data_IF_116865339263
#
_entry.id   IF_116865339263
#
_cell.length_a   1.000
_cell.length_b   1.000
_cell.length_c   1.000
_cell.angle_alpha   90.00
_cell.angle_beta   90.00
_cell.angle_gamma   90.00
#
_symmetry.space_group_name_H-M   'P 1'
#
loop_
_entity.id
_entity.type
_entity.pdbx_description
1 polymer ?
#
# COMPACT_ATOMS: atom_id res chain seq x y z
N UNK A 1 23.16 -34.28 10.35
CA UNK A 1 21.51 -33.59 10.98
C UNK A 1 21.32 -32.02 10.37
N UNK A 2 20.35 -31.88 9.19
CA UNK A 2 20.29 -31.00 8.29
C UNK A 2 19.31 -29.78 9.83
N UNK A 3 19.78 -28.64 9.49
CA UNK A 3 18.93 -27.67 10.41
C UNK A 3 17.85 -27.26 10.12
N UNK A 4 16.59 -27.15 10.53
CA UNK A 4 15.36 -26.94 9.95
C UNK A 4 15.95 -25.44 9.51
N UNK A 5 15.42 -25.65 8.09
CA UNK A 5 15.25 -23.99 7.52
C UNK A 5 13.95 -23.60 8.13
N UNK A 6 13.88 -22.45 9.03
CA UNK A 6 12.57 -21.91 9.71
C UNK A 6 12.18 -20.96 9.09
N UNK A 7 10.78 -21.22 7.93
CA UNK A 7 9.77 -20.28 7.51
C UNK A 7 9.89 -18.93 8.03
N UNK A 8 10.12 -17.86 7.04
CA UNK A 8 9.61 -16.17 8.12
C UNK A 8 9.10 -15.10 7.12
N UNK A 9 8.40 -14.61 8.03
CA UNK A 9 6.95 -13.55 7.48
C UNK A 9 8.01 -12.74 7.80
N UNK A 10 8.09 -11.49 6.41
CA UNK A 10 8.90 -10.47 7.26
C UNK A 10 7.99 -9.18 6.64
N UNK A 11 7.81 -8.41 7.88
CA UNK A 11 6.84 -7.32 7.75
C UNK A 11 7.67 -6.06 7.89
N UNK A 12 7.55 -5.30 7.14
CA UNK A 12 8.43 -3.31 6.68
C UNK A 12 8.27 -3.40 8.52
N UNK A 13 9.44 -2.76 8.95
CA UNK A 13 9.91 -2.30 10.14
C UNK A 13 9.02 -1.00 10.27
N UNK A 14 8.30 -0.33 9.88
CA UNK A 14 7.93 0.34 10.67
C UNK A 14 6.80 0.32 11.49
N UNK A 15 6.15 -1.36 11.26
CA UNK A 15 5.74 -1.82 12.12
C UNK A 15 6.59 -2.65 13.50
N UNK A 16 7.30 -2.71 13.65
CA UNK A 16 8.16 -2.36 14.84
C UNK A 16 8.34 -1.78 15.46
N UNK A 17 8.03 0.21 14.94
CA UNK A 17 8.21 1.09 15.62
C UNK A 17 6.81 2.10 15.75
N UNK A 18 5.78 1.54 15.20
CA UNK A 18 4.20 1.71 15.86
C UNK A 18 3.85 0.81 16.21
N UNK A 19 2.95 0.44 17.00
CA UNK A 19 2.39 -0.61 17.60
C UNK A 19 1.52 -1.19 16.61
N UNK A 20 1.13 -2.61 16.79
CA UNK A 20 0.69 -2.70 15.19
C UNK A 20 -0.63 -3.02 14.49
N UNK A 21 -0.46 -2.33 13.28
CA UNK A 21 -1.79 -1.72 13.13
C UNK A 21 -2.50 -3.50 13.17
N UNK A 22 -3.78 -2.99 13.20
CA UNK A 22 -4.91 -4.26 13.32
C UNK A 22 -4.58 -5.43 12.52
N UNK A 23 -4.66 -4.55 11.23
CA UNK A 23 -4.77 -5.43 9.95
C UNK A 23 -3.49 -6.21 9.75
N UNK A 24 -1.84 -5.57 10.65
CA UNK A 24 -0.77 -6.66 10.77
C UNK A 24 -1.36 -7.29 11.45
N UNK A 25 -1.86 -7.29 12.67
CA UNK A 25 -1.87 -8.45 13.74
C UNK A 25 -2.45 -9.56 13.50
N UNK A 26 -4.24 -9.21 12.58
CA UNK A 26 -4.42 -10.41 12.22
C UNK A 26 -3.50 -11.29 10.90
N UNK A 27 -2.98 -10.68 9.69
CA UNK A 27 -1.92 -11.00 8.86
C UNK A 27 -1.17 -12.16 9.54
N UNK A 28 -0.34 -11.36 10.38
CA UNK A 28 0.77 -12.35 11.23
C UNK A 28 0.17 -13.51 11.78
N UNK A 29 -1.57 -12.84 12.35
CA UNK A 29 -1.83 -14.53 12.84
C UNK A 29 -2.61 -15.61 12.24
N UNK A 30 -3.20 -14.99 11.02
CA UNK A 30 -3.76 -16.00 9.94
C UNK A 30 -2.41 -16.61 9.77
N UNK A 31 -1.30 -16.03 8.91
CA UNK A 31 -0.24 -16.84 8.07
C UNK A 31 0.46 -17.53 9.41
N UNK A 32 0.21 -16.96 10.66
CA UNK A 32 1.44 -18.34 11.33
C UNK A 32 0.04 -19.38 11.82
N UNK A 33 -1.05 -19.46 11.61
CA UNK A 33 -2.76 -20.32 11.57
C UNK A 33 -2.06 -21.14 10.59
N UNK A 34 -2.32 -20.49 9.15
CA UNK A 34 -2.10 -21.49 7.95
C UNK A 34 -0.58 -22.36 8.04
N UNK A 35 0.59 -21.89 8.42
CA UNK A 35 1.72 -22.32 9.13
C UNK A 35 1.76 -23.23 9.41
N UNK A 36 1.26 -23.42 10.71
CA UNK A 36 0.81 -24.46 11.41
C UNK A 36 -0.15 -25.48 10.95
N UNK A 37 -1.02 -24.75 10.12
CA UNK A 37 -2.22 -26.24 9.69
C UNK A 37 -1.30 -27.18 8.48
N UNK A 38 -0.19 -26.34 7.56
CA UNK A 38 0.45 -26.98 6.83
C UNK A 38 1.59 -27.87 7.32
N UNK A 39 1.82 -27.31 8.51
CA UNK A 39 3.10 -27.66 9.42
C UNK A 39 2.26 -29.05 9.68
N UNK A 40 0.60 -29.47 10.21
CA UNK A 40 0.28 -30.80 10.35
C UNK A 40 -0.27 -31.27 9.21
N UNK A 41 -0.70 -31.08 8.08
CA UNK A 41 -0.63 -31.50 6.84
C UNK A 41 0.43 -32.21 5.80
N UNK A 42 1.59 -31.80 6.32
CA UNK A 42 2.83 -32.36 5.50
C UNK A 42 3.20 -33.79 6.98
N UNK A 43 2.42 -33.73 8.10
CA UNK A 43 3.08 -35.63 8.26
C UNK A 43 2.90 -36.87 7.57
N UNK A 44 4.08 -36.82 6.45
CA UNK A 44 4.06 -37.98 5.09
C UNK A 44 4.71 -37.45 4.20
N UNK A 45 5.14 -35.89 4.21
CA UNK A 45 6.11 -35.97 3.28
C UNK A 45 7.21 -35.06 4.02
N UNK A 46 8.39 -35.24 3.25
CA UNK A 46 10.44 -34.88 3.64
C UNK A 46 9.81 -33.82 4.12
N UNK A 47 10.05 -33.37 5.34
CA UNK A 47 10.33 -32.08 5.98
C UNK A 47 11.89 -31.02 5.63
N UNK A 48 12.64 -31.75 4.18
CA UNK A 48 14.04 -31.19 4.92
C UNK A 48 14.08 -29.99 3.65
N UNK A 49 13.26 -29.90 2.58
CA UNK A 49 13.80 -29.02 1.30
C UNK A 49 12.95 -28.03 0.85
N UNK A 50 12.21 -27.18 1.92
CA UNK A 50 11.30 -26.40 1.27
C UNK A 50 11.28 -25.20 2.26
N UNK A 51 11.81 -24.23 1.61
CA UNK A 51 11.89 -23.00 2.54
C UNK A 51 10.88 -21.94 2.05
N UNK A 52 9.66 -21.75 3.18
CA UNK A 52 8.75 -20.35 2.52
C UNK A 52 9.55 -19.02 3.12
N UNK A 53 9.26 -18.08 1.81
CA UNK A 53 9.38 -16.90 2.47
C UNK A 53 8.84 -15.42 2.17
N UNK A 54 7.30 -14.75 2.64
CA UNK A 54 7.15 -14.28 2.26
C UNK A 54 7.43 -12.39 3.08
N UNK A 55 7.78 -11.74 1.82
CA UNK A 55 7.95 -10.08 2.62
C UNK A 55 5.87 -9.41 2.19
N UNK A 56 5.75 -8.65 3.05
CA UNK A 56 4.52 -7.75 3.15
C UNK A 56 4.61 -6.72 3.69
N UNK A 57 4.36 -5.67 2.36
CA UNK A 57 4.44 -4.55 2.28
C UNK A 57 3.31 -4.05 3.10
N UNK A 58 2.68 -3.14 4.28
CA UNK A 58 1.73 -2.45 4.61
C UNK A 58 2.40 -0.65 4.65
N UNK A 59 2.04 0.18 3.54
CA UNK A 59 2.08 1.34 3.74
C UNK A 59 1.54 2.25 4.54
N UNK A 60 1.92 3.30 5.13
CA UNK A 60 0.95 4.36 6.08
C UNK A 60 -0.26 4.52 5.10
N UNK A 61 -1.19 4.57 5.42
CA UNK A 61 -2.52 5.27 5.48
C UNK A 61 -2.35 7.09 6.15
N UNK A 62 -3.28 7.56 5.25
CA UNK A 62 -3.39 9.01 5.89
C UNK A 62 -3.47 8.93 7.52
N UNK A 63 -2.45 9.09 7.86
CA UNK A 63 -2.81 9.51 9.60
C UNK A 63 -3.26 9.86 10.37
N UNK A 64 -4.18 9.18 11.19
CA UNK A 64 -4.99 9.35 12.79
C UNK A 64 -4.54 9.38 14.06
N UNK A 65 -4.37 9.78 15.00
CA UNK A 65 -4.33 9.62 16.05
C UNK A 65 -4.43 9.03 17.07
N UNK A 66 -3.42 7.85 17.04
CA UNK A 66 -3.41 6.60 18.30
C UNK A 66 -2.37 6.11 18.71
N UNK A 67 -1.43 6.67 19.04
CA UNK A 67 -0.51 5.86 20.13
C UNK A 67 0.77 6.87 19.96
N UNK A 68 1.44 7.20 21.73
CA UNK A 68 2.38 8.32 21.60
C UNK A 68 3.42 7.70 22.37
N UNK A 69 4.90 8.35 22.18
CA UNK A 69 5.31 9.62 22.27
C UNK A 69 6.49 9.70 22.05
N UNK A 70 6.66 11.20 21.02
CA UNK A 70 7.77 12.35 20.48
C UNK A 70 7.25 13.08 19.82
N UNK A 71 6.21 12.83 18.72
CA UNK A 71 5.46 13.64 18.53
C UNK A 71 4.30 14.82 18.54
N UNK A 72 3.81 14.07 19.32
CA UNK A 72 2.30 13.96 20.28
C UNK A 72 2.03 15.91 19.60
N UNK A 73 3.14 17.01 20.61
CA UNK A 73 2.64 18.32 21.27
C UNK A 73 2.60 18.84 19.66
N UNK A 74 3.01 18.66 18.00
CA UNK A 74 2.91 19.40 17.35
C UNK A 74 2.42 18.87 16.30
N UNK A 75 2.11 17.87 16.41
CA UNK A 75 0.96 17.10 14.85
C UNK A 75 -0.53 17.21 15.56
N UNK A 76 -0.71 17.29 17.03
CA UNK A 76 -1.88 17.00 17.53
C UNK A 76 -2.85 18.43 17.23
N UNK A 77 -2.30 19.64 17.10
CA UNK A 77 -3.57 21.04 16.93
C UNK A 77 -3.70 21.17 15.13
N UNK A 78 -2.80 20.71 14.33
CA UNK A 78 -3.02 20.96 12.55
C UNK A 78 -3.83 19.37 12.13
N UNK A 79 -3.78 18.36 12.40
CA UNK A 79 -4.30 17.28 12.16
C UNK A 79 -5.92 17.23 12.38
N UNK A 80 -6.29 18.11 13.40
CA UNK A 80 -7.81 17.76 14.22
C UNK A 80 -8.40 18.63 13.36
N UNK A 81 -8.21 19.59 13.12
CA UNK A 81 -8.72 20.75 11.99
C UNK A 81 -9.17 20.36 10.73
N UNK A 82 -8.14 20.01 10.00
CA UNK A 82 -8.32 19.48 8.49
C UNK A 82 -8.92 18.19 8.15
N UNK A 83 -8.86 16.90 9.16
CA UNK A 83 -9.33 15.68 8.83
C UNK A 83 -10.82 15.76 9.64
N UNK A 84 -11.25 16.29 10.96
CA UNK A 84 -13.03 16.83 11.01
C UNK A 84 -13.47 17.35 9.67
N UNK A 85 -12.92 18.49 9.03
CA UNK A 85 -13.87 19.52 7.78
C UNK A 85 -13.85 18.60 6.42
N UNK A 86 -12.77 18.00 6.47
CA UNK A 86 -12.77 16.68 5.36
C UNK A 86 -13.85 15.44 5.21
N UNK A 87 -14.03 15.15 6.71
CA UNK A 87 -14.96 14.04 6.81
C UNK A 87 -16.14 14.33 7.27
N UNK A 88 -16.24 15.56 7.99
CA UNK A 88 -17.80 15.58 7.79
C UNK A 88 -18.36 16.48 6.69
N UNK A 89 -17.66 17.07 6.09
CA UNK A 89 -17.82 17.34 4.82
C UNK A 89 -18.24 16.41 3.72
N UNK A 90 -17.53 14.96 3.79
CA UNK A 90 -17.24 14.25 2.99
C UNK A 90 -18.84 13.25 3.10
N UNK A 91 -19.29 13.18 4.22
CA UNK A 91 -20.36 12.68 4.74
C UNK A 91 -21.85 13.21 4.22
N UNK A 92 -21.64 14.73 4.61
CA UNK A 92 -22.66 16.07 4.30
C UNK A 92 -22.61 16.17 3.08
N UNK A 93 -21.64 15.54 2.04
CA UNK A 93 -21.70 15.85 0.49
C UNK A 93 -22.20 14.30 0.16
N UNK A 94 -22.64 13.52 0.93
CA UNK A 94 -23.12 12.16 0.15
C UNK A 94 -24.51 12.36 0.73
N UNK A 95 -25.05 13.11 1.47
CA UNK A 95 -26.51 13.43 1.88
C UNK A 95 -26.82 14.83 1.04
N UNK A 96 -25.75 15.50 0.43
CA UNK A 96 -26.45 16.94 -0.04
C UNK A 96 -26.11 16.93 -1.63
N UNK A 97 -25.78 15.64 -2.30
CA UNK A 97 -25.95 15.19 -3.73
C UNK A 97 -27.73 15.16 -3.91
N UNK A 98 -28.38 14.44 -2.77
CA UNK A 98 -30.05 14.82 -3.17
C UNK A 98 -30.54 16.37 -2.81
N UNK A 99 -30.28 17.42 -2.43
CA UNK A 99 -30.19 18.81 -2.46
C UNK A 99 -29.63 19.72 -2.82
N UNK A 100 -29.43 20.37 -4.04
CA UNK A 100 -28.38 21.46 -4.54
C UNK A 100 -28.53 22.44 -3.53
N UNK A 101 -27.69 22.91 -3.20
CA UNK A 101 -26.75 24.30 -2.38
C UNK A 101 -25.56 24.21 -2.21
N UNK A 102 -24.94 25.40 -2.44
CA UNK A 102 -23.22 25.85 -2.15
C UNK A 102 -22.72 25.67 -2.66
N UNK A 103 -21.73 26.03 -3.51
CA UNK A 103 -20.53 26.11 -4.37
C UNK A 103 -19.02 26.04 -3.44
N UNK A 104 -19.09 24.90 -2.46
CA UNK A 104 -17.75 25.24 -1.76
C UNK A 104 -16.41 25.53 -2.63
N UNK A 105 -15.78 26.55 -2.31
CA UNK A 105 -14.33 26.31 -2.67
C UNK A 105 -13.12 25.37 -2.07
N UNK A 106 -13.06 24.10 -2.75
CA UNK A 106 -12.72 23.08 -2.10
C UNK A 106 -10.93 23.69 -1.83
N UNK A 107 -10.33 24.13 -2.70
CA UNK A 107 -9.19 24.48 -3.27
C UNK A 107 -8.04 25.03 -1.94
N UNK A 108 -9.16 26.17 -1.28
CA UNK A 108 -8.89 26.19 -0.04
C UNK A 108 -8.67 25.34 1.35
N UNK A 109 -9.72 24.91 1.65
CA UNK A 109 -10.00 23.29 2.59
C UNK A 109 -9.61 22.17 2.60
N UNK A 110 -8.44 21.98 1.34
CA UNK A 110 -7.90 20.78 0.77
C UNK A 110 -6.84 20.87 1.00
N UNK A 111 -5.87 21.79 1.57
CA UNK A 111 -4.60 21.69 0.93
C UNK A 111 -3.42 21.10 1.58
N UNK A 112 -3.06 19.96 1.98
CA UNK A 112 -2.13 18.85 2.44
C UNK A 112 -0.73 19.95 2.87
N UNK A 113 -0.41 19.85 3.65
CA UNK A 113 1.28 20.33 3.81
C UNK A 113 2.34 19.68 3.05
N UNK A 114 3.08 20.34 2.44
CA UNK A 114 4.33 19.73 1.42
C UNK A 114 5.15 18.40 2.33
N UNK A 115 5.36 18.69 3.59
CA UNK A 115 5.96 17.89 4.74
C UNK A 115 5.09 16.13 4.33
N UNK A 116 3.64 16.64 4.75
CA UNK A 116 2.68 15.25 4.65
C UNK A 116 2.99 14.56 3.61
N UNK A 117 2.99 15.23 2.29
CA UNK A 117 3.27 14.44 1.04
C UNK A 117 4.60 14.06 1.03
N UNK A 118 5.53 14.61 1.22
CA UNK A 118 7.16 13.92 1.24
C UNK A 118 6.92 12.56 2.04
N UNK A 119 6.71 12.72 3.22
CA UNK A 119 6.19 11.40 4.17
C UNK A 119 5.40 10.40 3.72
N UNK A 120 4.36 10.65 3.49
CA UNK A 120 3.54 9.44 2.23
C UNK A 120 4.40 9.18 1.24
N UNK A 121 5.06 9.68 0.84
CA UNK A 121 5.94 9.07 -0.39
C UNK A 121 7.16 8.39 0.11
N UNK A 122 8.00 8.84 1.12
CA UNK A 122 8.75 8.25 1.90
C UNK A 122 8.16 6.79 2.71
N UNK A 123 7.12 6.68 3.16
CA UNK A 123 6.97 5.22 3.79
C UNK A 123 6.04 4.83 2.62
N UNK A 124 5.38 5.04 2.07
CA UNK A 124 4.40 4.17 0.74
C UNK A 124 5.03 3.71 -0.11
N UNK A 125 6.15 4.15 -0.37
CA UNK A 125 7.07 3.92 -1.72
C UNK A 125 8.39 3.51 -1.54
N UNK A 126 9.02 4.75 -0.94
CA UNK A 126 10.82 4.07 -0.52
C UNK A 126 11.07 3.26 0.82
N UNK A 127 10.30 3.28 1.36
CA UNK A 127 10.06 2.67 2.41
C UNK A 127 9.81 1.35 2.34
N UNK A 128 8.67 0.67 1.22
CA UNK A 128 8.82 -0.13 0.41
C UNK A 128 10.08 -1.07 -0.09
N UNK A 129 10.24 0.01 -1.14
CA UNK A 129 11.35 -0.31 -1.92
C UNK A 129 12.69 -0.55 -1.28
N UNK A 130 13.56 0.37 -0.31
CA UNK A 130 14.27 -0.02 0.93
C UNK A 130 13.81 -1.24 1.25
N UNK A 131 12.58 -1.50 2.25
CA UNK A 131 12.30 -3.13 2.42
C UNK A 131 12.83 -4.01 1.90
N UNK A 132 12.56 -4.00 0.70
CA UNK A 132 12.59 -5.28 -0.35
C UNK A 132 13.79 -5.24 -0.81
N UNK A 133 13.89 -4.89 -1.60
CA UNK A 133 15.51 -4.28 -1.89
C UNK A 133 16.56 -5.15 -0.41
N UNK A 134 16.31 -4.67 1.18
CA UNK A 134 17.30 -5.30 1.98
C UNK A 134 16.69 -6.76 1.96
N UNK A 135 15.45 -7.40 1.22
CA UNK A 135 15.01 -8.49 2.48
C UNK A 135 15.40 -9.14 0.72
N UNK A 136 15.62 -9.13 -0.27
CA UNK A 136 15.67 -9.80 -1.56
C UNK A 136 16.88 -10.69 -1.54
N UNK A 137 17.75 -10.57 -0.85
CA UNK A 137 19.01 -12.08 -0.68
C UNK A 137 18.30 -13.12 0.17
N UNK A 138 17.44 -12.58 0.95
CA UNK A 138 16.87 -13.90 2.13
C UNK A 138 15.65 -14.42 0.93
N UNK A 139 15.03 -13.72 0.27
CA UNK A 139 13.73 -14.22 -0.34
C UNK A 139 14.19 -14.83 -1.60
N UNK A 140 15.91 -14.63 -1.79
CA UNK A 140 16.55 -16.04 -3.12
C UNK A 140 16.53 -16.97 -3.15
N UNK A 141 16.88 -16.99 -1.75
CA UNK A 141 17.17 -18.60 -0.25
C UNK A 141 15.70 -19.01 -0.35
N UNK A 142 14.23 -18.77 -0.50
CA UNK A 142 13.32 -19.98 -0.67
C UNK A 142 13.22 -20.07 -1.82
N UNK A 143 12.28 -21.65 -1.87
CA UNK A 143 12.01 -22.08 -3.18
C UNK A 143 10.91 -21.64 -3.24
N UNK A 144 9.96 -20.84 -2.43
CA UNK A 144 8.70 -20.00 -2.86
C UNK A 144 8.58 -19.08 -2.83
N UNK A 145 9.70 -18.13 -3.18
CA UNK A 145 9.43 -16.66 -2.91
C UNK A 145 8.30 -15.50 -3.26
N UNK A 146 7.59 -15.13 -2.36
CA UNK A 146 6.22 -14.08 -2.30
C UNK A 146 6.48 -12.86 -1.84
N UNK A 147 6.17 -11.36 -2.45
CA UNK A 147 5.99 -10.26 -2.31
C UNK A 147 4.26 -9.89 -2.10
N UNK A 148 4.26 -9.34 -1.27
CA UNK A 148 3.04 -8.79 -0.95
C UNK A 148 2.94 -7.21 -0.50
N UNK A 149 2.62 -6.10 -1.88
CA UNK A 149 2.26 -5.29 -1.64
C UNK A 149 0.88 -4.57 -1.33
N UNK A 150 0.73 -3.94 -0.19
CA UNK A 150 -0.58 -3.60 0.08
C UNK A 150 -0.98 -2.27 -0.83
N UNK A 151 -1.32 -2.05 -1.66
CA UNK A 151 -1.67 -0.75 -2.68
C UNK A 151 -3.65 -0.46 -2.31
N UNK A 152 -4.18 0.28 -3.19
CA UNK A 152 -5.35 0.94 -3.13
C UNK A 152 -5.79 0.82 -4.30
N UNK A 153 -7.12 0.88 -4.66
CA UNK A 153 -7.84 1.01 -5.90
C UNK A 153 -7.41 2.59 -6.45
N UNK A 154 -7.31 3.51 -5.32
CA UNK A 154 -7.44 5.06 -6.03
C UNK A 154 -5.56 4.88 -6.54
N UNK A 155 -4.87 3.95 -6.50
CA UNK A 155 -3.43 3.77 -6.73
C UNK A 155 -3.71 3.41 -8.94
N UNK A 156 -4.75 3.21 -9.01
CA UNK A 156 -5.17 2.96 -10.74
C UNK A 156 -4.58 4.19 -11.50
N UNK A 157 -4.75 4.09 -12.42
CA UNK A 157 -3.64 5.68 -13.43
C UNK A 157 -4.74 6.09 -13.94
N UNK A 158 -6.23 5.93 -14.28
CA UNK A 158 -7.60 6.35 -14.24
C UNK A 158 -7.71 7.93 -13.14
N UNK A 159 -7.08 7.51 -12.27
CA UNK A 159 -6.95 8.23 -10.86
C UNK A 159 -5.97 9.56 -11.06
N UNK A 160 -4.64 9.14 -11.68
CA UNK A 160 -3.56 9.97 -12.18
C UNK A 160 -4.17 11.10 -13.41
N UNK A 161 -4.37 11.98 -12.93
CA UNK A 161 -5.01 13.42 -13.91
C UNK A 161 -3.81 14.03 -14.75
N UNK A 162 -2.38 13.78 -14.48
CA UNK A 162 -0.81 14.01 -15.17
C UNK A 162 -0.87 13.06 -15.94
N UNK A 163 -1.29 13.54 -17.21
CA UNK A 163 -0.49 12.74 -18.35
C UNK A 163 0.46 12.41 -18.41
N UNK A 164 1.52 13.27 -18.42
CA UNK A 164 3.06 12.71 -18.69
C UNK A 164 3.18 11.70 -17.47
N UNK A 165 2.50 11.78 -16.53
CA UNK A 165 3.31 10.81 -14.82
C UNK A 165 1.89 9.39 -16.02
N UNK A 166 1.04 9.35 -16.14
CA UNK A 166 0.51 8.41 -16.50
C UNK A 166 0.94 7.93 -17.55
N UNK A 167 1.68 8.34 -18.37
CA UNK A 167 2.11 7.81 -19.68
C UNK A 167 3.20 6.68 -19.31
N UNK A 168 4.03 7.80 -18.53
CA UNK A 168 5.44 7.43 -17.61
C UNK A 168 4.69 5.23 -17.11
N UNK A 169 4.27 5.26 -16.07
CA UNK A 169 3.18 4.42 -14.91
C UNK A 169 2.82 3.55 -15.75
N UNK A 170 1.98 3.72 -16.98
CA UNK A 170 1.44 2.96 -17.76
C UNK A 170 2.06 1.72 -18.65
N UNK A 171 3.40 2.63 -19.22
CA UNK A 171 3.96 1.72 -19.96
C UNK A 171 5.00 0.26 -19.27
N UNK A 172 4.38 -0.53 -18.91
CA UNK A 172 4.84 -1.85 -18.75
C UNK A 172 6.78 -2.31 -19.34
N UNK A 173 6.41 -2.34 -20.61
CA UNK A 173 7.70 -2.56 -21.10
C UNK A 173 9.14 -2.31 -20.95
N UNK A 174 8.67 -0.19 -20.95
CA UNK A 174 10.16 0.49 -20.86
C UNK A 174 9.78 1.46 -19.20
N UNK A 175 9.02 0.42 -18.27
CA UNK A 175 8.97 1.17 -16.81
C UNK A 175 10.16 0.89 -16.22
N UNK A 176 11.13 1.67 -15.80
CA UNK A 176 12.08 1.46 -14.81
C UNK A 176 11.95 2.23 -13.44
N UNK A 177 12.96 1.99 -12.13
CA UNK A 177 12.48 2.43 -11.04
C UNK A 177 13.04 3.75 -10.88
N UNK A 178 13.98 4.08 -11.65
CA UNK A 178 14.14 5.88 -12.35
C UNK A 178 13.27 6.49 -12.51
N UNK A 179 12.93 6.00 -13.72
CA UNK A 179 11.32 6.99 -14.46
C UNK A 179 10.16 7.09 -13.41
N UNK A 180 9.98 5.93 -12.28
CA UNK A 180 9.01 6.45 -10.98
C UNK A 180 9.71 7.41 -9.92
N UNK A 181 10.80 7.25 -9.81
CA UNK A 181 11.28 7.90 -9.15
C UNK A 181 11.77 9.49 -9.42
N UNK A 182 11.64 9.74 -10.80
CA UNK A 182 11.39 10.90 -11.76
C UNK A 182 9.98 11.68 -11.80
N UNK A 183 9.26 10.63 -11.86
CA UNK A 183 7.38 10.79 -11.56
C UNK A 183 7.31 11.40 -10.15
N UNK A 184 7.93 10.81 -9.21
CA UNK A 184 7.27 11.08 -7.93
C UNK A 184 8.24 12.12 -7.27
N UNK A 185 10.08 12.87 -8.09
CA UNK A 185 10.33 13.93 -7.98
C UNK A 185 10.01 14.82 -8.28
N UNK A 186 9.28 14.84 -9.55
CA UNK A 186 8.90 15.98 -10.26
C UNK A 186 7.61 16.99 -9.37
N UNK A 187 6.77 15.09 -8.79
CA UNK A 187 4.97 15.66 -8.26
C UNK A 187 5.64 16.10 -6.82
N UNK A 188 7.00 15.99 -6.60
CA UNK A 188 7.29 17.00 -5.10
C UNK A 188 7.72 18.37 -5.31
N UNK A 189 8.29 18.58 -6.58
CA UNK A 189 8.72 19.71 -6.85
C UNK A 189 7.59 20.52 -7.19
N UNK A 190 6.83 20.30 -8.32
CA UNK A 190 5.26 20.47 -8.33
C UNK A 190 4.77 21.36 -6.90
N UNK A 191 4.60 20.14 -6.09
CA UNK A 191 3.94 20.64 -4.81
C UNK A 191 4.30 21.55 -3.83
N UNK A 192 5.48 21.44 -4.02
CA UNK A 192 5.93 22.95 -3.60
C UNK A 192 5.89 23.94 -4.40
N UNK A 193 6.26 23.88 -5.59
CA UNK A 193 5.81 25.32 -6.16
C UNK A 193 4.34 25.08 -5.69
N UNK A 194 2.92 24.42 -5.80
CA UNK A 194 1.79 25.41 -5.60
C UNK A 194 1.34 25.04 -6.80
N UNK A 195 2.20 24.40 -7.71
CA UNK A 195 1.75 23.85 -9.03
C UNK A 195 0.98 22.66 -9.44
N UNK A 196 0.41 22.12 -8.37
CA UNK A 196 -0.41 20.74 -8.37
C UNK A 196 -1.78 20.92 -9.67
N UNK A 197 -1.96 21.72 -9.69
CA UNK A 197 -3.53 22.16 -10.14
C UNK A 197 -3.30 22.45 -11.46
N UNK A 198 -2.30 23.16 -11.57
CA UNK A 198 -2.01 23.97 -13.16
C UNK A 198 -0.95 22.87 -14.12
N UNK A 199 -0.77 21.80 -12.88
CA UNK A 199 0.09 20.93 -13.79
C UNK A 199 -0.56 19.60 -14.01
N UNK A 200 -1.97 19.42 -13.56
CA UNK A 200 -3.03 18.60 -13.68
C UNK A 200 -2.75 17.14 -12.78
N UNK A 201 -1.88 17.12 -11.75
CA UNK A 201 -1.58 16.46 -10.51
C UNK A 201 -3.55 16.11 -9.97
N UNK A 202 -3.47 15.10 -9.35
CA UNK A 202 -4.73 14.84 -8.47
C UNK A 202 -5.00 15.36 -7.60
N UNK A 203 -5.95 16.34 -7.85
CA UNK A 203 -6.25 17.27 -6.57
C UNK A 203 -6.50 17.18 -5.51
N UNK A 204 -6.98 15.77 -5.09
CA UNK A 204 -7.76 15.46 -3.46
C UNK A 204 -6.62 14.06 -3.43
N UNK A 205 -6.51 14.08 -1.98
CA UNK A 205 -5.15 13.16 -1.66
C UNK A 205 -4.13 12.97 -2.78
N UNK A 206 -3.43 13.51 -3.49
CA UNK A 206 -2.23 13.45 -4.31
C UNK A 206 -1.63 12.66 -3.97
N UNK A 207 -0.52 12.56 -2.26
CA UNK A 207 0.43 12.33 -2.59
C UNK A 207 0.34 10.72 -2.43
N UNK A 208 -0.91 10.20 -1.61
CA UNK A 208 -1.86 9.07 -1.39
C UNK A 208 -1.58 8.33 -2.60
N UNK A 209 -2.37 9.09 -3.86
CA UNK A 209 -3.02 8.69 -5.32
C UNK A 209 -1.66 8.07 -5.97
N UNK A 210 -0.25 9.43 -5.71
CA UNK A 210 0.64 9.10 -6.68
C UNK A 210 1.64 8.14 -6.01
N UNK A 211 1.98 7.86 -4.53
CA UNK A 211 2.72 6.73 -3.69
C UNK A 211 1.60 5.23 -4.36
N UNK A 212 0.65 5.45 -4.31
CA UNK A 212 0.25 3.85 -4.70
C UNK A 212 0.57 3.61 -5.81
N UNK A 213 0.10 4.83 -6.90
CA UNK A 213 0.09 3.93 -8.45
C UNK A 213 1.96 4.45 -8.66
N UNK A 214 2.56 4.74 -7.84
CA UNK A 214 4.07 3.96 -7.40
C UNK A 214 4.51 2.62 -7.49
N UNK A 215 3.64 2.28 -5.71
CA UNK A 215 3.85 1.01 -5.86
C UNK A 215 3.54 0.17 -6.79
N UNK A 216 2.39 0.45 -7.62
CA UNK A 216 2.02 -0.11 -8.65
C UNK A 216 2.81 -1.28 -9.52
N UNK A 217 3.22 0.34 -10.16
CA UNK A 217 4.23 0.52 -11.25
C UNK A 217 5.30 -0.22 -10.80
N UNK A 218 6.01 -0.20 -9.42
CA UNK A 218 7.15 -0.71 -9.01
C UNK A 218 7.00 -2.67 -8.44
N UNK A 219 5.38 -2.81 -7.62
CA UNK A 219 5.11 -3.87 -8.53
C UNK A 219 5.69 -4.64 -9.62
N UNK A 220 5.27 -4.46 -10.74
CA UNK A 220 5.47 -4.93 -12.04
C UNK A 220 6.92 -4.77 -12.83
N UNK A 221 7.80 -3.58 -12.03
CA UNK A 221 9.31 -3.93 -12.56
C UNK A 221 9.65 -5.05 -11.66
N UNK A 222 9.40 -4.88 -10.41
CA UNK A 222 10.28 -6.21 -9.60
C UNK A 222 9.43 -7.75 -9.99
N UNK A 223 8.35 -7.91 -10.40
CA UNK A 223 7.60 -9.31 -11.04
C UNK A 223 8.31 -9.39 -12.47
N UNK A 224 8.99 -8.48 -13.38
CA UNK A 224 9.89 -8.77 -14.71
C UNK A 224 11.55 -9.21 -13.77
N UNK A 225 12.08 -8.23 -12.99
CA UNK A 225 12.98 -8.26 -12.43
C UNK A 225 13.12 -10.04 -11.52
N UNK A 226 12.47 -10.43 -11.27
CA UNK A 226 12.31 -11.88 -10.39
C UNK A 226 10.94 -12.50 -10.90
N UNK A 227 11.72 -12.95 -11.88
CA UNK A 227 10.65 -13.72 -12.63
C UNK A 227 9.63 -15.16 -12.30
N UNK A 228 10.86 -15.90 -11.18
CA UNK A 228 10.79 -16.69 -10.30
C UNK A 228 9.93 -16.33 -8.85
N UNK A 229 9.53 -15.20 -8.61
CA UNK A 229 8.64 -14.86 -7.34
C UNK A 229 7.54 -14.59 -7.50
N UNK A 230 6.46 -15.05 -6.71
CA UNK A 230 4.93 -14.24 -7.04
C UNK A 230 5.21 -12.50 -6.67
N UNK A 231 5.06 -11.77 -7.14
CA UNK A 231 5.40 -10.65 -6.77
C UNK A 231 3.68 -9.50 -7.14
N UNK A 232 3.01 -9.88 -6.41
CA UNK A 232 1.74 -8.72 -6.37
C UNK A 232 0.96 -7.74 -5.86
N UNK A 233 0.17 -6.53 -6.11
CA UNK A 233 -0.01 -5.20 -5.10
C UNK A 233 -1.61 -5.82 -4.60
N UNK A 234 -2.00 -5.35 -4.34
CA UNK A 234 -3.58 -5.47 -3.66
C UNK A 234 -3.99 -4.43 -2.58
N UNK A 235 -5.33 -3.73 -3.00
CA UNK A 235 -6.21 -2.75 -2.45
C UNK A 235 -7.06 -4.46 -1.60
N UNK A 236 -7.36 -3.75 -0.39
CA UNK A 236 -7.96 -4.59 0.65
C UNK A 236 -9.18 -4.55 0.56
N UNK A 237 -9.54 -3.03 0.37
CA UNK A 237 -11.23 -2.57 0.21
C UNK A 237 -11.09 -1.30 1.58
N UNK A 238 -12.24 -0.89 1.59
CA UNK A 238 -12.64 0.00 2.77
C UNK A 238 -12.54 -0.34 4.09
N UNK A 239 -11.18 -0.86 4.86
CA UNK A 239 -11.18 -1.32 5.98
C UNK A 239 -11.40 -0.21 6.76
N UNK A 240 -12.19 -0.91 7.97
CA UNK A 240 -12.30 0.11 9.52
C UNK A 240 -10.64 -0.28 9.88
N UNK A 241 -10.39 1.42 10.31
CA UNK A 241 -8.64 1.12 10.90
C UNK A 241 -8.50 2.79 10.83
N UNK A 242 -7.81 2.99 11.94
CA UNK A 242 -7.65 4.27 11.88
C UNK A 242 -7.32 5.16 10.97
N UNK A 243 -6.93 4.80 9.82
CA UNK A 243 -6.86 5.64 8.52
C UNK A 243 -7.98 6.50 8.42
N UNK A 244 -9.03 5.86 8.48
CA UNK A 244 -9.96 6.79 8.16
C UNK A 244 -11.24 6.99 9.48
N UNK A 245 -10.45 7.02 10.51
CA UNK A 245 -11.36 6.65 11.72
C UNK A 245 -12.58 5.96 11.90
N UNK A 246 -11.99 4.57 10.94
CA UNK A 246 -12.98 3.67 11.62
C UNK A 246 -14.38 3.48 11.22
N UNK A 247 -14.07 4.28 9.79
CA UNK A 247 -15.28 4.29 9.12
C UNK A 247 -15.66 3.58 7.44
N UNK A 248 -14.63 2.38 7.57
CA UNK A 248 -14.92 1.79 6.29
C UNK A 248 -16.05 0.65 6.58
N UNK A 249 -16.42 -0.11 5.25
CA UNK A 249 -17.28 -0.89 5.24
C UNK A 249 -17.28 -2.58 5.73
N UNK A 250 -15.04 -2.85 5.35
CA UNK A 250 -14.86 -4.09 5.92
C UNK A 250 -14.16 -3.94 7.16
N UNK A 251 -14.30 -4.77 7.94
CA UNK A 251 -13.65 -5.73 9.13
C UNK A 251 -12.45 -5.33 8.88
N UNK A 252 -11.45 -5.54 9.76
CA UNK A 252 -10.17 -5.48 9.63
C UNK A 252 -9.63 -7.18 9.34
N UNK A 253 -10.12 -7.78 9.65
CA UNK A 253 -9.79 -9.61 9.23
C UNK A 253 -10.53 -9.39 7.74
N UNK A 254 -11.61 -9.02 7.31
CA UNK A 254 -12.26 -9.12 5.67
C UNK A 254 -10.99 -8.08 5.12
N UNK A 255 -10.44 -7.46 5.08
CA UNK A 255 -9.60 -6.40 4.93
C UNK A 255 -8.07 -7.60 4.73
N UNK A 256 -7.81 -7.94 5.69
CA UNK A 256 -6.48 -8.87 5.90
C UNK A 256 -6.58 -9.66 4.92
N UNK A 257 -7.47 -10.77 4.48
CA UNK A 257 -8.06 -12.11 3.86
C UNK A 257 -7.39 -11.96 2.72
N UNK A 258 -7.14 -10.24 1.46
CA UNK A 258 -6.66 -10.71 0.78
C UNK A 258 -5.17 -10.75 0.51
N UNK A 259 -4.43 -9.62 0.84
CA UNK A 259 -3.08 -9.86 1.49
C UNK A 259 -2.83 -11.42 1.62
N UNK A 260 -3.04 -11.89 2.97
CA UNK A 260 -2.66 -13.25 3.37
C UNK A 260 -3.17 -14.27 1.93
N UNK A 261 -3.94 -14.31 1.61
CA UNK A 261 -4.65 -14.84 0.10
C UNK A 261 -3.14 -14.97 -0.88
N UNK A 262 -2.70 -13.78 -1.16
CA UNK A 262 -1.72 -13.61 -2.25
C UNK A 262 -0.24 -14.05 -1.38
N UNK A 263 0.21 -13.61 -0.25
CA UNK A 263 0.66 -14.59 0.46
C UNK A 263 1.12 -15.66 0.58
N UNK A 264 -0.30 -16.35 0.38
CA UNK A 264 0.27 -17.81 0.59
C UNK A 264 -0.32 -18.86 -1.14
N UNK A 265 -0.07 -17.99 -2.47
CA UNK A 265 -0.50 -18.13 -3.16
C UNK A 265 0.59 -19.67 -3.98
N UNK A 266 0.35 -20.39 -4.66
CA UNK A 266 0.65 -22.17 -4.53
C UNK A 266 1.93 -21.39 -5.92
N UNK A 267 3.01 -22.31 -5.88
CA UNK A 267 4.20 -21.94 -7.20
C UNK A 267 3.63 -21.99 -8.55
N UNK A 268 3.96 -20.85 -9.66
CA UNK A 268 3.20 -20.65 -10.49
C UNK A 268 2.12 -19.94 -10.42
N UNK A 269 1.62 -19.38 -9.09
CA UNK A 269 0.85 -18.49 -9.12
C UNK A 269 0.93 -16.57 -9.79
N UNK A 270 -0.03 -15.87 -10.22
CA UNK A 270 -0.28 -14.85 -10.93
C UNK A 270 1.06 -14.00 -10.12
N UNK A 271 1.83 -13.38 -10.87
CA UNK A 271 2.90 -12.21 -10.81
C UNK A 271 3.21 -11.62 -11.49
N UNK A 272 3.62 -9.78 -10.81
CA UNK A 272 3.04 -8.40 -11.19
C UNK A 272 1.67 -8.04 -11.70
N UNK A 273 0.50 -8.41 -10.81
CA UNK A 273 -0.95 -8.14 -11.23
C UNK A 273 -0.89 -7.35 -9.43
N UNK A 274 -2.26 -6.31 -9.77
CA UNK A 274 -2.85 -6.02 -9.14
C UNK A 274 -4.15 -6.38 -8.33
N UNK A 275 -4.68 -6.35 -7.89
CA UNK A 275 -5.77 -7.13 -6.99
C UNK A 275 -6.80 -6.59 -6.35
N UNK A 276 -8.13 -6.42 -6.44
CA UNK A 276 -8.91 -5.95 -5.72
C UNK A 276 -9.70 -6.97 -4.87
N UNK A 277 -9.33 -6.54 -4.04
CA UNK A 277 -9.99 -7.95 -2.92
C UNK A 277 -9.18 -9.22 -3.29
N UNK A 278 -10.16 -10.14 -3.44
CA UNK A 278 -9.85 -11.46 -4.50
C UNK A 278 -10.09 -11.24 -5.86
N UNK A 279 -10.66 -10.45 -6.32
CA UNK A 279 -10.33 -10.02 -8.10
C UNK A 279 -9.20 -9.54 -9.11
N UNK A 280 -8.63 -10.49 -9.66
CA UNK A 280 -7.69 -9.78 -10.67
C UNK A 280 -7.93 -8.81 -11.42
N UNK A 281 -6.91 -6.85 -11.24
CA UNK A 281 -7.97 -6.05 -11.40
C UNK A 281 -6.83 -5.39 -12.57
N UNK A 282 -7.36 -4.53 -13.67
CA UNK A 282 -6.35 -3.22 -14.55
C UNK A 282 -5.61 -2.57 -13.57
N UNK A 283 -4.42 -1.84 -14.06
CA UNK A 283 -3.86 -1.10 -13.14
C UNK A 283 -4.31 0.15 -13.82
N UNK A 284 -4.98 0.39 -14.80
CA UNK A 284 -5.73 1.44 -15.82
C UNK A 284 -6.72 1.99 -15.16
N UNK A 285 -7.93 0.90 -14.74
CA UNK A 285 -9.12 1.38 -14.25
C UNK A 285 -9.99 0.06 -16.03
N UNK A 286 -11.25 0.36 -15.06
CA UNK A 286 -12.35 0.14 -15.75
C UNK A 286 -13.04 1.46 -15.67
#
# INVERSE_FOLDING_TARGET
>A
MGKSRDDFIIFSPLALFLEPIPVLRVLNSEIKSTQRQWTMDADGADRSSRSFFVAVHVGAGFHSPLNERALSSTMNRACLAAASVLQKAWIETMAIVDTGGTQINWNEIMTQPYEFAVECLQINYYGAKRMIETFIPLLQLSDSPRIVNVSSGIGKLKNMSNEWAKGILSDAESLTEEKVDEVLNEFLKDFKEGSLQAKSWPSFGSAYTVSKAAMNAYTRILAKKYPTFCINCVCPGYVKTDINFNTGILSVEEGAASPVRLALLPDGGPSGMFFVRNEVSTFEGN
#
